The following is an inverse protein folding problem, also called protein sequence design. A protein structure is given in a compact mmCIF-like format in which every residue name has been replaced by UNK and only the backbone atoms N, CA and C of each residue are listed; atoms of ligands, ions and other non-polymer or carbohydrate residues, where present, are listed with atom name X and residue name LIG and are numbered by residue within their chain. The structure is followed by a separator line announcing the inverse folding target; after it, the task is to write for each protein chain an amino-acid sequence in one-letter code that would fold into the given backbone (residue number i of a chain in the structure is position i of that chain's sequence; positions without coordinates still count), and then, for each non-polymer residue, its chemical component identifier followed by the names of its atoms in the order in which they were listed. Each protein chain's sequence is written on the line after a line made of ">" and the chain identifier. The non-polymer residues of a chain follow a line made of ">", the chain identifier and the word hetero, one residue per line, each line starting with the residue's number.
data_IF_612964656627
#
_entry.id   IF_612964656627
#
_cell.length_a   1.000
_cell.length_b   1.000
_cell.length_c   1.000
_cell.angle_alpha   90.00
_cell.angle_beta   90.00
_cell.angle_gamma   90.00
#
_symmetry.space_group_name_H-M   'P 1'
#
loop_
_entity.id
_entity.type
_entity.pdbx_description
1 polymer ?
#
# COMPACT_ATOMS: atom_id res chain seq x y z
N UNK A 1 -65.27 2.53 -38.26
CA UNK A 1 -65.62 2.67 -37.02
C UNK A 1 -63.71 3.06 -36.63
N UNK A 2 -63.63 4.28 -35.91
CA UNK A 2 -62.24 4.87 -35.68
C UNK A 2 -61.72 4.96 -34.38
N UNK A 3 -61.17 4.36 -34.21
CA UNK A 3 -61.10 4.28 -32.38
C UNK A 3 -59.67 5.34 -31.97
N UNK A 4 -59.86 6.12 -31.56
CA UNK A 4 -58.58 7.03 -31.02
C UNK A 4 -58.66 6.60 -29.45
N UNK A 5 -57.63 6.82 -29.42
CA UNK A 5 -56.16 6.08 -28.80
C UNK A 5 -55.60 7.78 -27.73
N UNK A 6 -56.53 7.83 -26.70
CA UNK A 6 -56.07 8.83 -25.90
C UNK A 6 -54.89 8.77 -24.84
N UNK A 7 -53.63 9.23 -25.24
CA UNK A 7 -52.41 9.26 -24.18
C UNK A 7 -52.62 9.83 -23.31
N UNK A 8 -52.46 9.28 -22.17
CA UNK A 8 -52.82 9.58 -20.56
C UNK A 8 -51.52 10.25 -20.16
N UNK A 9 -51.02 11.19 -20.20
CA UNK A 9 -50.07 11.75 -19.34
C UNK A 9 -49.62 12.11 -18.34
N UNK A 10 -48.78 10.93 -17.93
CA UNK A 10 -48.48 10.90 -16.65
C UNK A 10 -47.71 12.03 -15.86
N UNK A 11 -48.11 12.86 -15.03
CA UNK A 11 -47.49 14.10 -14.44
C UNK A 11 -46.73 13.57 -13.32
N UNK A 12 -45.49 13.54 -13.03
CA UNK A 12 -44.58 12.98 -12.34
C UNK A 12 -44.80 14.13 -10.85
N UNK A 13 -45.15 12.95 -10.03
CA UNK A 13 -45.24 13.95 -8.91
C UNK A 13 -43.59 14.03 -7.89
N UNK A 14 -43.25 15.27 -7.71
CA UNK A 14 -42.13 15.94 -7.31
C UNK A 14 -42.59 15.59 -5.74
N UNK A 15 -42.29 14.87 -4.80
CA UNK A 15 -42.15 14.88 -3.44
C UNK A 15 -41.06 16.28 -3.24
N UNK A 16 -41.59 17.07 -2.39
CA UNK A 16 -40.91 17.75 -1.89
C UNK A 16 -40.17 17.04 -0.33
N UNK A 17 -38.79 17.32 -0.07
CA UNK A 17 -38.60 16.69 1.22
C UNK A 17 -38.72 17.96 1.75
N UNK A 18 -39.23 17.76 2.92
CA UNK A 18 -39.14 19.28 4.12
C UNK A 18 -37.72 19.37 4.29
N UNK A 19 -36.99 20.74 4.21
CA UNK A 19 -35.79 20.96 4.54
C UNK A 19 -35.78 21.35 6.03
N UNK A 20 -35.57 20.53 6.80
CA UNK A 20 -35.51 20.72 8.25
C UNK A 20 -34.61 22.24 8.65
N UNK A 21 -35.16 22.64 8.68
CA UNK A 21 -34.38 24.11 9.58
C UNK A 21 -33.49 24.20 10.47
N UNK A 22 -32.13 24.55 10.35
CA UNK A 22 -31.18 24.86 11.23
C UNK A 22 -31.81 24.81 12.74
N UNK A 23 -32.72 25.44 13.45
CA UNK A 23 -33.33 25.77 14.79
C UNK A 23 -33.76 24.32 14.96
N UNK A 24 -34.45 23.11 14.34
CA UNK A 24 -34.56 21.79 15.05
C UNK A 24 -33.52 20.69 15.59
N UNK A 25 -32.25 20.96 14.86
CA UNK A 25 -31.34 20.27 14.67
C UNK A 25 -30.72 20.77 16.05
N UNK A 26 -30.40 22.10 16.46
CA UNK A 26 -30.22 22.77 17.83
C UNK A 26 -31.08 21.88 19.17
N UNK A 27 -32.64 22.03 19.21
CA UNK A 27 -33.26 21.70 19.75
C UNK A 27 -33.37 20.02 20.03
N UNK A 28 -32.71 19.12 19.11
CA UNK A 28 -32.50 17.52 19.34
C UNK A 28 -31.12 17.38 19.60
N UNK A 29 -30.31 17.96 19.89
CA UNK A 29 -29.11 17.68 20.50
C UNK A 29 -29.10 17.93 21.88
N UNK A 30 -30.13 18.76 22.43
CA UNK A 30 -30.12 19.15 23.42
C UNK A 30 -30.90 18.08 24.32
N UNK A 31 -31.30 17.22 23.52
CA UNK A 31 -32.27 15.64 24.33
C UNK A 31 -32.12 14.91 24.34
N UNK A 32 -31.27 14.63 23.46
CA UNK A 32 -30.10 13.43 22.82
C UNK A 32 -28.68 13.78 22.24
N UNK A 33 -27.55 14.09 23.55
CA UNK A 33 -26.41 14.34 23.01
C UNK A 33 -25.81 13.54 22.72
N UNK A 34 -25.66 12.25 23.01
CA UNK A 34 -25.38 11.36 21.92
C UNK A 34 -25.49 10.95 20.73
N UNK A 35 -26.53 11.26 20.31
CA UNK A 35 -27.12 11.18 19.04
C UNK A 35 -26.09 12.31 17.94
N UNK A 36 -25.87 13.40 18.55
CA UNK A 36 -25.08 14.78 17.85
C UNK A 36 -23.88 14.48 18.50
N UNK A 37 -23.18 13.32 18.67
CA UNK A 37 -21.71 13.36 18.76
C UNK A 37 -20.99 13.16 17.39
N UNK A 38 -20.32 14.41 17.05
CA UNK A 38 -19.66 14.25 15.88
C UNK A 38 -18.36 13.01 15.63
N UNK A 39 -18.86 12.28 15.09
CA UNK A 39 -17.91 10.64 14.76
C UNK A 39 -16.91 11.49 14.37
N UNK A 40 -15.61 11.71 15.74
CA UNK A 40 -14.63 12.05 15.65
C UNK A 40 -13.71 10.99 14.12
N UNK A 41 -14.01 12.03 13.09
CA UNK A 41 -13.05 11.15 11.72
C UNK A 41 -12.20 10.38 12.33
N UNK A 42 -12.06 8.86 12.13
CA UNK A 42 -11.14 8.29 12.43
C UNK A 42 -9.61 9.04 11.82
N UNK A 43 -8.66 9.76 12.40
CA UNK A 43 -8.21 9.99 12.00
C UNK A 43 -6.71 8.90 11.47
N UNK A 44 -6.78 9.09 9.77
CA UNK A 44 -6.22 8.06 8.86
C UNK A 44 -4.75 8.48 9.42
N UNK A 45 -4.71 7.63 10.16
CA UNK A 45 -2.74 7.61 11.07
C UNK A 45 -2.38 7.26 9.48
N UNK A 46 -1.62 8.56 8.77
CA UNK A 46 -0.21 8.24 8.19
C UNK A 46 0.71 7.28 9.19
N UNK A 47 0.10 5.91 8.93
CA UNK A 47 1.24 5.09 9.03
C UNK A 47 2.60 5.46 8.32
N UNK A 48 3.26 5.84 9.14
CA UNK A 48 4.72 5.87 8.50
C UNK A 48 4.78 4.22 8.10
N UNK A 49 5.34 3.90 7.06
CA UNK A 49 5.84 2.38 6.45
C UNK A 49 6.39 1.91 7.53
N UNK A 50 6.14 0.97 8.72
CA UNK A 50 7.30 0.77 9.49
C UNK A 50 8.02 0.12 8.23
N UNK A 51 9.40 0.73 8.45
CA UNK A 51 10.79 -0.05 7.89
C UNK A 51 11.00 -1.33 8.85
N UNK A 52 10.59 -2.54 7.72
CA UNK A 52 11.61 -3.83 8.22
C UNK A 52 12.94 -3.95 8.49
N UNK A 53 13.00 -3.90 10.09
CA UNK A 53 14.22 -4.08 10.63
C UNK A 53 14.88 -5.00 10.24
N UNK A 54 15.62 -4.71 9.64
CA UNK A 54 17.12 -6.28 9.18
C UNK A 54 18.00 -6.38 10.07
N UNK A 55 18.67 -7.31 10.10
CA UNK A 55 19.97 -7.71 10.59
C UNK A 55 21.25 -7.54 9.98
N UNK A 56 21.77 -6.57 10.04
CA UNK A 56 23.46 -6.65 9.60
C UNK A 56 24.27 -7.76 9.10
N UNK A 57 24.59 -8.18 8.10
CA UNK A 57 25.66 -8.73 7.77
C UNK A 57 26.96 -8.42 6.35
N UNK A 58 27.57 -9.64 6.65
CA UNK A 58 28.83 -9.13 5.75
C UNK A 58 29.82 -7.75 6.18
N UNK A 59 30.00 -7.37 5.35
CA UNK A 59 31.04 -5.90 5.67
C UNK A 59 32.56 -6.41 4.91
N UNK A 60 33.37 -5.29 4.61
CA UNK A 60 34.73 -5.62 4.85
C UNK A 60 35.38 -5.38 6.26
N UNK A 61 35.35 -6.36 7.56
CA UNK A 61 35.41 -6.43 9.04
C UNK A 61 36.30 -7.78 9.45
N UNK A 62 36.98 -7.78 10.36
CA UNK A 62 38.06 -8.92 10.41
C UNK A 62 37.01 -10.19 10.83
N UNK A 63 35.40 -9.98 11.32
CA UNK A 63 34.65 -11.15 12.06
C UNK A 63 32.93 -10.36 11.21
N UNK A 64 32.76 -10.72 10.01
CA UNK A 64 31.96 -10.37 9.24
C UNK A 64 30.50 -11.41 9.60
N UNK A 65 29.92 -10.44 10.23
CA UNK A 65 28.34 -11.16 10.24
C UNK A 65 27.62 -12.37 9.37
N UNK A 66 27.22 -13.16 9.83
CA UNK A 66 26.88 -14.62 8.71
C UNK A 66 24.91 -14.35 9.33
N UNK A 67 24.68 -14.47 8.29
CA UNK A 67 23.12 -14.68 8.48
C UNK A 67 22.37 -15.64 9.15
N UNK A 68 21.38 -15.97 10.08
CA UNK A 68 20.78 -16.75 10.34
C UNK A 68 20.54 -17.70 9.43
N UNK A 69 20.52 -19.23 9.64
CA UNK A 69 19.60 -20.71 8.66
C UNK A 69 18.48 -19.67 7.70
N UNK A 70 18.34 -20.64 6.69
CA UNK A 70 17.48 -19.63 5.59
C UNK A 70 17.69 -18.63 5.17
N UNK A 71 18.81 -17.38 5.67
CA UNK A 71 18.46 -16.25 5.50
C UNK A 71 19.75 -16.25 4.32
N UNK A 72 19.64 -14.94 3.63
CA UNK A 72 21.10 -14.43 2.47
C UNK A 72 21.43 -13.19 2.79
N UNK A 73 22.27 -12.90 2.35
CA UNK A 73 23.11 -11.19 2.84
C UNK A 73 23.21 -10.82 1.32
N UNK A 74 22.43 -9.77 1.51
CA UNK A 74 22.21 -9.27 0.16
C UNK A 74 22.63 -7.34 0.30
N UNK A 75 23.22 -6.78 -0.41
CA UNK A 75 23.19 -5.33 -0.56
C UNK A 75 22.04 -4.54 0.39
N UNK A 76 21.92 -3.59 0.93
CA UNK A 76 20.86 -2.48 1.37
C UNK A 76 20.76 -1.30 0.05
N UNK A 77 19.77 -1.49 -0.21
CA UNK A 77 18.91 -0.31 -1.25
C UNK A 77 18.88 0.50 -0.78
N UNK A 78 18.77 0.95 0.23
CA UNK A 78 18.25 2.17 1.47
C UNK A 78 19.43 3.14 1.78
N UNK A 79 20.68 2.30 1.44
CA UNK A 79 22.00 2.96 2.68
C UNK A 79 23.15 2.65 1.33
N UNK A 80 24.08 2.12 1.18
CA UNK A 80 25.09 1.93 0.48
C UNK A 80 25.53 0.39 -0.14
N UNK A 81 25.79 -0.31 -0.94
CA UNK A 81 26.58 -1.54 -1.31
C UNK A 81 27.46 -2.25 -0.09
N UNK A 82 27.43 -3.63 -0.32
CA UNK A 82 28.86 -4.56 0.02
C UNK A 82 30.33 -3.85 -1.27
N UNK A 83 29.48 -3.86 -2.19
CA UNK A 83 31.06 -3.14 -3.24
C UNK A 83 31.45 -2.22 -2.72
N UNK A 84 31.00 -1.22 -1.55
CA UNK A 84 31.62 -0.02 -1.94
C UNK A 84 31.78 -0.07 0.46
N UNK A 85 32.05 -1.07 0.43
CA UNK A 85 32.97 -1.31 1.87
C UNK A 85 31.37 -1.01 3.24
N UNK A 86 30.33 -1.58 2.65
CA UNK A 86 29.31 -1.45 3.69
C UNK A 86 28.43 -2.73 3.85
N UNK A 87 28.01 -2.85 5.31
CA UNK A 87 27.20 -4.25 5.73
C UNK A 87 26.11 -4.60 4.77
N UNK A 88 26.02 -5.57 4.65
CA UNK A 88 24.44 -5.95 3.58
C UNK A 88 23.00 -5.82 4.71
N UNK A 89 22.29 -6.49 4.64
CA UNK A 89 21.22 -7.25 5.49
C UNK A 89 20.63 -8.40 5.04
N UNK A 90 19.99 -9.19 5.85
CA UNK A 90 20.11 -9.98 6.41
C UNK A 90 18.50 -10.56 5.72
N UNK A 91 18.36 -11.04 4.35
CA UNK A 91 16.80 -11.29 3.78
C UNK A 91 16.65 -12.94 3.58
N UNK A 92 15.46 -13.03 3.79
CA UNK A 92 14.45 -14.69 3.16
C UNK A 92 14.33 -14.12 1.84
N UNK A 93 14.93 -15.58 1.10
CA UNK A 93 15.19 -15.07 -0.77
C UNK A 93 13.94 -15.50 -0.89
N UNK A 94 13.25 -14.30 -1.54
CA UNK A 94 12.07 -14.63 -1.99
C UNK A 94 12.35 -13.62 -3.29
N UNK A 95 12.64 -14.37 -4.41
CA UNK A 95 11.81 -14.09 -5.77
C UNK A 95 10.93 -13.08 -6.60
N UNK A 96 11.19 -12.25 -7.38
CA UNK A 96 10.13 -10.94 -8.22
C UNK A 96 10.59 -10.65 -9.07
N UNK A 97 9.18 -9.65 -9.86
CA UNK A 97 10.08 -9.37 -11.19
C UNK A 97 10.17 -10.59 -12.14
N UNK A 98 11.28 -10.35 -12.79
CA UNK A 98 11.25 -11.16 -13.71
C UNK A 98 10.54 -11.18 -15.18
N UNK A 99 10.03 -11.57 -16.29
CA UNK A 99 9.29 -12.13 -17.21
C UNK A 99 8.00 -12.14 -16.98
N UNK A 100 8.02 -12.74 -15.79
CA UNK A 100 6.66 -13.07 -14.87
C UNK A 100 6.41 -12.17 -14.84
N UNK A 101 6.98 -11.08 -14.01
CA UNK A 101 6.58 -10.05 -12.65
C UNK A 101 6.23 -9.99 -11.30
N UNK A 102 6.61 -10.96 -11.25
CA UNK A 102 6.31 -11.73 -9.92
C UNK A 102 6.14 -10.59 -9.03
N UNK A 103 5.07 -10.08 -8.12
CA UNK A 103 5.29 -9.21 -6.91
C UNK A 103 5.79 -9.64 -5.54
N UNK A 104 6.10 -8.34 -4.61
CA UNK A 104 6.47 -8.88 -3.53
C UNK A 104 5.39 -8.88 -2.33
N UNK A 105 5.28 -9.24 -1.48
CA UNK A 105 4.88 -9.22 -0.31
C UNK A 105 4.37 -7.48 -0.34
N UNK A 106 2.96 -7.84 0.46
CA UNK A 106 2.66 -6.57 1.16
C UNK A 106 4.21 -5.54 2.03
N UNK A 107 4.55 -4.30 1.67
CA UNK A 107 5.24 -3.95 2.33
C UNK A 107 7.19 -3.73 1.67
N UNK A 108 6.61 -4.79 0.89
CA UNK A 108 8.48 -4.85 0.45
C UNK A 108 8.25 -4.34 -1.16
N UNK A 109 9.82 -4.22 -1.41
CA UNK A 109 9.80 -3.74 -3.05
C UNK A 109 10.86 -4.78 -3.59
N UNK A 110 10.62 -4.85 -4.85
CA UNK A 110 11.39 -5.59 -5.92
C UNK A 110 12.59 -4.73 -5.80
N UNK A 111 14.11 -5.41 -5.80
CA UNK A 111 15.61 -5.18 -6.39
C UNK A 111 16.03 -6.24 -6.76
N UNK A 112 16.46 -5.64 -7.64
CA UNK A 112 17.51 -6.48 -8.71
C UNK A 112 18.35 -7.27 -7.93
N UNK A 113 17.93 -8.66 -8.06
CA UNK A 113 19.59 -9.73 -7.02
C UNK A 113 20.84 -9.58 -7.44
N UNK A 114 21.97 -8.84 -7.11
CA UNK A 114 23.24 -8.42 -7.29
C UNK A 114 23.80 -9.71 -7.79
N UNK A 115 23.25 -11.45 -7.40
CA UNK A 115 23.80 -12.06 -7.06
C UNK A 115 23.55 -13.08 -8.84
N UNK A 116 22.79 -12.62 -9.74
CA UNK A 116 22.38 -12.87 -10.81
C UNK A 116 23.70 -12.15 -11.56
N UNK A 117 23.23 -12.49 -13.20
CA UNK A 117 24.45 -11.98 -14.11
C UNK A 117 23.23 -11.18 -15.04
N UNK A 118 22.49 -10.81 -14.71
CA UNK A 118 21.47 -9.84 -15.41
C UNK A 118 21.78 -8.59 -15.09
N UNK A 119 22.09 -8.37 -16.55
CA UNK A 119 22.18 -6.53 -16.47
C UNK A 119 21.28 -5.88 -16.33
N UNK A 120 20.54 -5.29 -15.43
CA UNK A 120 19.68 -4.58 -15.18
C UNK A 120 19.18 -3.20 -16.53
N UNK A 121 20.65 -2.84 -16.93
CA UNK A 121 20.68 -1.83 -18.54
C UNK A 121 20.44 -2.28 -19.51
N UNK A 122 20.58 -4.15 -19.79
CA UNK A 122 20.25 -4.56 -21.12
C UNK A 122 18.94 -5.37 -21.17
N UNK A 123 18.71 -5.74 -19.63
CA UNK A 123 17.90 -6.56 -19.34
C UNK A 123 16.30 -6.23 -18.92
N UNK A 124 15.92 -4.68 -18.15
CA UNK A 124 15.15 -4.50 -17.58
C UNK A 124 14.37 -4.70 -16.82
N UNK A 125 13.12 -4.81 -17.21
CA UNK A 125 12.16 -5.38 -16.12
C UNK A 125 11.97 -6.74 -16.62
N UNK A 126 13.22 -7.54 -17.14
CA UNK A 126 13.19 -8.59 -16.98
C UNK A 126 13.92 -9.84 -15.71
N UNK A 127 14.68 -8.71 -15.43
CA UNK A 127 15.64 -9.58 -14.30
C UNK A 127 14.71 -9.61 -13.08
N UNK A 128 15.99 -11.01 -12.61
CA UNK A 128 15.00 -11.48 -11.52
C UNK A 128 15.17 -10.82 -10.25
N UNK A 129 14.45 -10.08 -9.46
CA UNK A 129 15.00 -9.81 -8.10
C UNK A 129 14.50 -10.21 -7.00
N UNK A 130 15.04 -9.77 -5.66
CA UNK A 130 14.68 -9.85 -4.52
C UNK A 130 13.77 -8.98 -3.70
N UNK A 131 12.77 -9.53 -2.82
CA UNK A 131 11.94 -8.88 -2.23
C UNK A 131 12.43 -8.18 -0.85
N UNK A 132 12.91 -7.05 -0.70
CA UNK A 132 13.25 -6.48 0.39
C UNK A 132 12.00 -5.14 0.86
#
# INVERSE_FOLDING_TARGET
>A
MKATVFIIALAGIVSAAPQATTTEIGRWCSARPHLCRREAEAATATLRPVLPTYQACGGHVVNPKTCPKGYICVDNPRTCSQAVDCPGICVIPQACGGFAGFPCPAGKKCYDDPRDDCDPNNGGADCIGICI
#
